data_IF_173517215587
#
_entry.id   IF_173517215587
#
_cell.length_a   1.000
_cell.length_b   1.000
_cell.length_c   1.000
_cell.angle_alpha   90.00
_cell.angle_beta   90.00
_cell.angle_gamma   90.00
#
_symmetry.space_group_name_H-M   'P 1'
#
loop_
_entity.id
_entity.type
_entity.pdbx_description
1 polymer ?
#
# COMPACT_ATOMS: atom_id res chain seq x y z
N UNK A 1 10.26 2.61 24.18
CA UNK A 1 9.40 3.85 23.90
C UNK A 1 9.82 4.22 22.52
N UNK A 2 8.72 3.90 21.93
CA UNK A 2 8.48 4.40 20.31
C UNK A 2 8.41 5.89 20.37
N UNK A 3 9.35 6.23 18.92
CA UNK A 3 9.44 7.83 19.08
C UNK A 3 7.81 8.48 18.83
N UNK A 4 7.95 9.86 19.63
CA UNK A 4 7.17 10.70 19.20
C UNK A 4 6.49 10.53 18.21
N UNK A 5 4.35 10.50 18.39
CA UNK A 5 3.63 9.91 17.82
C UNK A 5 3.84 10.05 15.98
N UNK A 6 3.37 8.95 15.93
CA UNK A 6 4.29 8.83 13.82
C UNK A 6 2.86 9.33 13.14
N UNK A 7 3.13 10.26 12.20
CA UNK A 7 2.48 11.03 11.30
C UNK A 7 1.42 9.87 10.50
N UNK A 8 2.35 9.07 9.84
CA UNK A 8 2.09 8.26 9.25
C UNK A 8 2.25 6.39 9.45
N UNK A 9 1.43 6.10 9.57
CA UNK A 9 1.76 4.49 9.80
C UNK A 9 1.65 3.64 8.18
N UNK A 10 2.68 2.68 8.19
CA UNK A 10 2.98 2.21 6.97
C UNK A 10 2.68 0.86 7.15
N UNK A 11 1.88 -0.13 6.49
CA UNK A 11 1.17 -1.13 6.54
C UNK A 11 1.95 -2.19 5.71
N UNK A 12 3.02 -2.98 5.85
CA UNK A 12 3.17 -4.47 4.94
C UNK A 12 3.22 -5.58 5.37
N UNK A 13 1.98 -6.71 4.97
CA UNK A 13 2.03 -7.19 4.75
C UNK A 13 2.84 -8.36 4.47
N UNK A 14 3.65 -9.54 5.19
CA UNK A 14 4.96 -10.19 5.26
C UNK A 14 4.36 -11.98 4.85
N UNK A 15 4.57 -12.31 3.74
CA UNK A 15 4.17 -13.72 3.35
C UNK A 15 5.46 -14.52 2.52
N UNK A 16 6.14 -15.41 2.60
CA UNK A 16 6.88 -15.47 2.08
C UNK A 16 7.73 -15.10 0.72
N UNK A 17 8.57 -14.34 1.14
CA UNK A 17 9.01 -13.13 0.24
C UNK A 17 10.83 -12.67 0.26
N UNK A 18 11.37 -13.15 1.37
CA UNK A 18 12.63 -13.49 1.61
C UNK A 18 13.64 -12.91 0.44
N UNK A 19 12.75 -13.14 -0.82
CA UNK A 19 13.90 -12.25 -1.75
C UNK A 19 13.55 -11.04 -2.06
N UNK A 20 12.65 -10.61 -1.38
CA UNK A 20 12.42 -8.98 -1.79
C UNK A 20 12.46 -8.18 -0.78
N UNK A 21 11.76 -8.87 0.26
CA UNK A 21 11.65 -8.48 1.76
C UNK A 21 12.72 -7.20 2.32
N UNK A 22 13.65 -7.56 2.09
CA UNK A 22 15.36 -6.46 2.39
C UNK A 22 14.63 -5.34 1.71
N UNK A 23 14.72 -5.22 -0.43
CA UNK A 23 14.44 -4.07 -0.93
C UNK A 23 13.65 -3.19 -0.13
N UNK A 24 12.27 -3.81 -0.04
CA UNK A 24 11.32 -3.11 0.42
C UNK A 24 11.59 -2.58 1.91
N UNK A 25 11.65 -3.12 2.72
CA UNK A 25 12.34 -2.45 4.51
C UNK A 25 13.05 -1.22 4.07
N UNK A 26 14.16 -1.43 3.50
CA UNK A 26 15.35 -0.88 3.24
C UNK A 26 14.76 0.64 2.42
N UNK A 27 13.92 0.42 1.35
CA UNK A 27 13.11 1.62 0.38
C UNK A 27 12.11 2.13 1.46
N UNK A 28 11.59 1.84 2.37
CA UNK A 28 10.83 2.43 3.73
C UNK A 28 11.83 3.44 4.58
N UNK A 29 12.77 2.89 5.33
CA UNK A 29 13.47 3.20 6.10
C UNK A 29 14.38 4.50 5.68
N UNK A 30 14.61 4.83 4.57
CA UNK A 30 15.48 5.81 3.51
C UNK A 30 14.44 7.29 3.28
N UNK A 31 12.91 6.76 3.38
CA UNK A 31 11.82 7.81 3.09
C UNK A 31 12.59 9.13 3.24
N UNK A 32 12.37 10.71 2.48
CA UNK A 32 12.80 11.81 3.21
C UNK A 32 11.69 12.38 4.23
N UNK A 33 10.78 11.57 4.56
CA UNK A 33 9.49 11.86 5.40
C UNK A 33 10.08 11.01 6.53
N UNK A 34 10.12 12.00 7.81
CA UNK A 34 10.80 10.72 8.55
C UNK A 34 9.72 10.72 10.05
N UNK A 35 8.71 11.21 10.10
CA UNK A 35 7.68 10.90 11.31
C UNK A 35 6.93 9.96 10.57
N UNK A 36 7.15 8.36 10.65
CA UNK A 36 6.11 7.17 10.56
C UNK A 36 6.81 6.16 10.93
N UNK A 37 5.96 5.27 11.46
CA UNK A 37 6.30 3.84 12.27
C UNK A 37 5.97 3.31 10.81
N UNK A 38 6.61 1.88 11.13
CA UNK A 38 6.24 0.66 9.81
C UNK A 38 5.78 -0.23 10.74
N UNK A 39 4.79 -0.78 10.39
CA UNK A 39 4.16 -2.32 11.13
C UNK A 39 4.12 -3.24 9.81
N UNK A 40 4.92 -4.57 10.36
CA UNK A 40 5.20 -5.52 9.61
C UNK A 40 4.46 -6.27 10.62
N UNK A 41 3.27 -7.11 9.13
CA UNK A 41 2.39 -7.90 9.69
C UNK A 41 3.41 -9.44 8.85
N UNK A 42 3.69 -10.11 9.47
CA UNK A 42 4.30 -11.42 9.35
C UNK A 42 3.12 -12.77 9.95
N UNK A 43 2.66 -12.73 8.34
CA UNK A 43 1.30 -13.80 8.51
C UNK A 43 1.71 -15.15 7.72
N UNK A 44 2.10 -16.03 8.89
CA UNK A 44 2.86 -16.89 9.29
C UNK A 44 3.99 -17.79 8.07
N UNK A 45 5.09 -16.48 7.80
CA UNK A 45 6.19 -16.96 6.94
C UNK A 45 6.40 -18.25 7.26
N UNK A 46 7.21 -19.07 5.92
CA UNK A 46 7.70 -20.71 6.57
C UNK A 46 9.09 -20.41 5.48
N UNK A 47 9.72 -19.50 5.11
CA UNK A 47 10.67 -18.83 5.06
C UNK A 47 11.63 -17.92 5.59
N UNK A 48 12.39 -17.60 5.17
CA UNK A 48 13.61 -16.95 5.93
C UNK A 48 12.80 -15.51 6.59
N UNK A 49 11.58 -14.95 5.97
CA UNK A 49 11.06 -13.40 5.73
C UNK A 49 11.11 -13.76 7.51
N UNK A 50 10.43 -13.90 8.34
CA UNK A 50 10.30 -13.52 9.55
C UNK A 50 11.75 -13.19 9.85
N UNK A 51 12.95 -14.16 9.96
CA UNK A 51 13.81 -13.62 10.69
C UNK A 51 14.50 -11.95 9.89
N UNK A 52 14.07 -11.82 8.74
CA UNK A 52 14.53 -10.54 8.46
C UNK A 52 13.52 -8.97 8.65
N UNK A 53 12.01 -9.58 8.93
CA UNK A 53 11.68 -8.72 9.84
C UNK A 53 11.96 -8.89 11.43
N UNK A 54 12.93 -9.91 12.18
CA UNK A 54 13.27 -9.64 13.50
C UNK A 54 14.44 -8.63 13.63
N UNK A 55 15.44 -9.10 12.55
CA UNK A 55 16.25 -8.31 12.06
C UNK A 55 16.21 -6.90 12.02
N UNK A 56 15.37 -6.93 11.65
CA UNK A 56 15.32 -4.96 11.07
C UNK A 56 14.55 -4.25 12.34
N UNK A 57 13.41 -5.29 13.19
CA UNK A 57 12.82 -4.30 14.04
C UNK A 57 13.84 -4.02 15.13
N UNK A 58 15.50 -5.07 15.34
CA UNK A 58 16.16 -4.31 16.36
C UNK A 58 17.22 -3.20 16.00
N UNK A 59 16.94 -3.21 14.34
CA UNK A 59 17.68 -2.19 14.08
C UNK A 59 17.22 -0.90 14.36
N UNK A 60 16.06 -0.74 13.66
CA UNK A 60 15.20 0.57 13.84
C UNK A 60 13.99 0.53 14.82
N UNK A 61 14.01 1.62 15.90
CA UNK A 61 12.53 1.42 16.84
C UNK A 61 11.56 1.75 16.17
N UNK A 62 11.43 2.55 14.87
CA UNK A 62 9.84 2.67 14.25
C UNK A 62 9.51 1.48 13.59
N UNK A 63 9.88 0.38 13.70
CA UNK A 63 9.77 -1.01 13.29
C UNK A 63 8.67 -1.52 14.42
N UNK A 64 7.58 -1.65 13.86
CA UNK A 64 6.27 -2.58 14.71
C UNK A 64 6.56 -4.22 14.11
N UNK A 65 6.93 -5.14 14.70
CA UNK A 65 6.58 -6.16 13.97
C UNK A 65 5.49 -7.30 15.13
N UNK A 66 4.28 -7.60 13.96
CA UNK A 66 3.18 -8.55 14.55
C UNK A 66 3.66 -9.89 14.09
N UNK A 67 3.05 -11.33 14.20
CA UNK A 67 3.44 -12.44 13.65
C UNK A 67 1.62 -12.79 14.38
N UNK A 68 1.13 -13.47 13.24
CA UNK A 68 -0.06 -14.27 12.97
C UNK A 68 0.00 -15.77 12.33
N UNK A 69 -0.64 -16.59 12.63
CA UNK A 69 -1.16 -17.60 11.92
C UNK A 69 -1.57 -17.10 10.63
N UNK A 70 -1.26 -17.87 9.44
CA UNK A 70 -1.14 -17.55 7.95
C UNK A 70 -2.99 -17.01 7.83
N UNK A 71 -3.91 -16.23 7.20
CA UNK A 71 -5.57 -16.06 7.22
C UNK A 71 -5.34 -14.93 5.84
N UNK A 72 -4.24 -14.62 5.24
CA UNK A 72 -4.37 -13.99 3.86
C UNK A 72 -3.75 -12.41 3.97
N UNK A 73 -3.73 -11.86 2.56
CA UNK A 73 -3.19 -10.35 2.35
C UNK A 73 -4.50 -10.12 3.25
N UNK A 74 -5.33 -10.32 3.25
CA UNK A 74 -6.85 -9.01 3.71
C UNK A 74 -6.50 -9.19 5.47
N UNK A 75 -6.90 -10.01 5.74
CA UNK A 75 -6.29 -10.37 7.56
C UNK A 75 -5.09 -9.81 8.10
N UNK A 76 -4.03 -10.14 7.48
CA UNK A 76 -2.85 -8.95 7.41
C UNK A 76 -3.04 -7.56 7.41
N UNK A 77 -3.60 -6.78 6.55
CA UNK A 77 -3.66 -5.56 6.24
C UNK A 77 -4.97 -4.98 7.32
N UNK A 78 -5.65 -5.68 7.27
CA UNK A 78 -7.08 -5.32 8.79
C UNK A 78 -5.75 -5.64 10.16
N UNK A 79 -5.09 -6.45 10.71
CA UNK A 79 -4.11 -6.60 11.62
C UNK A 79 -3.68 -5.13 11.80
N UNK A 80 -2.84 -5.16 10.89
CA UNK A 80 -1.90 -3.66 10.64
C UNK A 80 -3.09 -2.97 11.05
N UNK A 81 -3.94 -2.66 10.43
CA UNK A 81 -4.82 -1.40 10.82
C UNK A 81 -5.60 -0.79 12.21
N UNK A 82 -5.50 -2.30 12.97
CA UNK A 82 -6.09 -2.55 14.42
C UNK A 82 -4.91 -1.62 15.55
N UNK A 83 -3.54 -1.91 14.98
CA UNK A 83 -2.50 -1.50 15.30
C UNK A 83 -1.54 -0.23 15.33
N UNK A 84 -1.94 0.36 14.63
CA UNK A 84 -1.34 1.57 13.86
C UNK A 84 -2.15 2.60 14.67
N UNK A 85 -1.01 3.89 15.22
CA UNK A 85 -1.16 4.95 15.88
C UNK A 85 -0.75 6.30 14.96
N UNK A 86 -0.44 6.40 13.57
CA UNK A 86 -0.44 7.24 12.66
C UNK A 86 -2.07 8.25 12.48
N UNK A 87 -1.90 9.51 11.77
CA UNK A 87 -3.08 10.12 11.75
C UNK A 87 -3.72 9.63 10.16
N UNK A 88 -2.09 9.09 9.37
CA UNK A 88 -2.57 8.56 7.65
C UNK A 88 -1.67 7.34 7.73
N UNK A 89 -2.45 6.37 6.95
CA UNK A 89 -2.03 5.19 6.68
C UNK A 89 -1.51 4.72 5.24
N UNK A 90 -0.68 3.88 4.17
CA UNK A 90 -0.38 3.50 3.73
C UNK A 90 -0.01 1.87 3.59
N UNK A 91 -0.64 1.64 2.25
CA UNK A 91 0.14 -0.22 2.28
C UNK A 91 0.88 -0.15 1.10
N UNK A 92 2.07 -1.31 1.75
CA UNK A 92 3.13 -1.14 1.03
C UNK A 92 2.77 -3.08 0.78
N UNK A 93 2.93 -3.23 -0.89
CA UNK A 93 3.25 -5.08 -0.20
C UNK A 93 5.05 -5.24 -0.16
N UNK A 94 5.19 -6.13 0.25
CA UNK A 94 6.51 -6.62 0.76
C UNK A 94 7.42 -7.14 -0.49
N UNK A 95 7.08 -7.47 -1.64
CA UNK A 95 7.79 -7.66 -2.67
C UNK A 95 7.85 -6.35 -3.34
N UNK A 96 7.38 -5.12 -3.54
CA UNK A 96 8.12 -3.96 -3.86
C UNK A 96 8.52 -3.08 -3.23
N UNK A 97 8.40 -2.11 -3.95
CA UNK A 97 9.89 -1.05 -3.18
C UNK A 97 9.31 0.52 -3.70
N UNK A 98 9.76 1.27 -2.81
CA UNK A 98 9.12 2.91 -3.02
C UNK A 98 9.96 3.60 -3.09
N UNK A 99 9.60 5.40 -4.29
CA UNK A 99 10.91 5.83 -4.22
C UNK A 99 11.12 6.96 -3.08
N UNK A 100 12.12 7.70 -2.71
CA UNK A 100 12.78 8.32 -1.63
C UNK A 100 11.81 9.26 -0.95
N UNK A 101 11.29 10.13 -1.97
CA UNK A 101 9.98 11.00 -1.61
C UNK A 101 8.88 10.45 -1.69
N UNK A 102 8.00 8.90 -1.83
CA UNK A 102 7.15 8.62 -1.76
C UNK A 102 5.88 8.80 -0.71
N UNK A 103 6.37 9.10 0.82
CA UNK A 103 5.70 9.57 1.42
C UNK A 103 5.52 10.70 1.82
N UNK A 104 6.63 11.56 1.25
CA UNK A 104 6.19 13.31 1.21
C UNK A 104 5.66 13.63 0.51
N UNK A 105 5.80 13.00 -0.95
CA UNK A 105 4.49 13.48 -2.04
C UNK A 105 3.73 13.24 -1.87
N UNK A 106 2.77 12.40 -1.23
CA UNK A 106 1.38 12.01 -0.93
C UNK A 106 1.13 12.65 0.17
N UNK A 107 2.00 12.45 1.52
CA UNK A 107 1.60 13.63 2.46
C UNK A 107 1.30 15.26 2.13
N UNK A 108 2.26 15.67 1.50
CA UNK A 108 2.67 17.01 0.83
C UNK A 108 1.40 17.58 -0.15
N UNK A 109 0.91 16.63 -1.05
CA UNK A 109 -0.23 16.61 -1.66
C UNK A 109 -1.80 16.70 -0.85
N UNK A 110 -1.41 15.56 0.02
CA UNK A 110 -3.17 15.46 0.79
C UNK A 110 -3.20 16.24 1.53
N UNK A 111 -2.27 17.26 2.25
CA UNK A 111 -2.30 18.19 3.48
C UNK A 111 -2.65 19.48 2.11
N UNK A 112 -1.41 20.10 1.46
CA UNK A 112 -2.24 21.28 0.58
C UNK A 112 -3.55 21.09 0.15
N UNK A 113 -4.30 19.91 -0.22
CA UNK A 113 -5.66 19.96 -0.88
C UNK A 113 -6.52 19.52 -0.16
N UNK A 114 -5.98 19.74 1.58
CA UNK A 114 -7.37 19.20 2.43
C UNK A 114 -7.92 17.61 2.22
N UNK A 115 -7.49 16.44 1.23
CA UNK A 115 -8.22 15.94 1.06
C UNK A 115 -7.88 14.26 1.85
N UNK A 116 -8.91 13.55 1.88
CA UNK A 116 -8.78 12.09 2.29
C UNK A 116 -8.20 11.24 1.65
N UNK A 117 -7.84 11.31 0.51
CA UNK A 117 -6.99 10.08 -0.04
C UNK A 117 -6.38 11.19 -1.20
N UNK A 118 -4.57 10.58 -1.05
CA UNK A 118 -3.49 10.75 -2.17
C UNK A 118 -3.22 10.08 -3.15
N UNK A 119 -2.98 9.89 -4.22
CA UNK A 119 -2.43 8.86 -5.06
C UNK A 119 -1.45 9.05 -5.53
N UNK A 120 -0.74 8.61 -6.15
CA UNK A 120 0.05 8.56 -7.19
C UNK A 120 0.54 7.20 -8.46
N UNK A 121 1.27 8.23 -9.13
CA UNK A 121 1.32 6.83 -10.49
C UNK A 121 2.63 6.23 -10.01
N UNK A 122 3.09 4.77 -10.85
CA UNK A 122 3.89 3.87 -10.53
C UNK A 122 4.97 3.56 -11.53
N UNK A 123 5.41 2.62 -11.48
CA UNK A 123 6.26 1.70 -11.88
C UNK A 123 5.98 0.21 -12.41
N UNK A 124 5.84 0.14 -13.47
CA UNK A 124 6.07 -1.03 -13.80
C UNK A 124 7.49 -1.76 -13.56
N UNK A 125 8.30 -2.91 -12.86
CA UNK A 125 9.46 -2.66 -12.59
C UNK A 125 9.52 -4.35 -12.97
N UNK A 126 11.18 -4.72 -13.11
CA UNK A 126 11.29 -6.36 -12.87
C UNK A 126 12.05 -7.29 -11.85
N UNK A 127 12.00 -7.86 -11.58
CA UNK A 127 12.48 -8.68 -10.59
C UNK A 127 14.12 -7.47 -9.94
N UNK A 128 14.54 -7.27 -10.84
CA UNK A 128 16.04 -6.83 -10.39
C UNK A 128 15.45 -5.20 -10.36
N UNK A 129 14.42 -4.49 -10.47
CA UNK A 129 14.21 -3.39 -10.16
C UNK A 129 14.41 -2.74 -11.47
N UNK A 130 14.51 -2.68 -12.22
CA UNK A 130 14.67 -2.22 -13.69
C UNK A 130 13.51 -1.76 -14.12
N UNK A 131 12.83 -0.11 -14.42
CA UNK A 131 12.14 0.06 -14.68
C UNK A 131 10.96 -0.06 -16.11
N UNK A 132 10.28 -0.82 -16.29
CA UNK A 132 9.73 -1.15 -17.19
C UNK A 132 8.90 -0.18 -18.17
N UNK A 133 8.24 0.33 -17.76
CA UNK A 133 6.91 1.39 -18.01
C UNK A 133 6.57 2.12 -17.06
N UNK A 134 5.47 3.24 -17.38
CA UNK A 134 5.04 4.15 -16.03
C UNK A 134 3.35 3.54 -16.24
N UNK A 135 2.78 3.49 -15.48
CA UNK A 135 1.41 3.30 -15.49
C UNK A 135 0.64 4.56 -14.47
N UNK A 136 0.23 5.23 -15.62
CA UNK A 136 -0.31 6.74 -15.39
C UNK A 136 -1.91 6.55 -14.54
N UNK A 137 -2.31 8.09 -14.08
CA UNK A 137 -3.66 7.55 -13.66
C UNK A 137 -4.36 8.14 -14.83
N UNK A 138 -5.73 7.96 -14.30
CA UNK A 138 -6.73 8.09 -15.80
C UNK A 138 -7.10 9.14 -15.45
N UNK A 139 -7.26 10.10 -14.35
CA UNK A 139 -7.56 11.35 -14.30
C UNK A 139 -6.78 12.03 -15.58
N UNK A 140 -7.87 12.99 -16.43
CA UNK A 140 -6.94 14.08 -16.77
C UNK A 140 -6.16 14.88 -16.17
N UNK A 141 -4.76 15.17 -17.07
CA UNK A 141 -3.91 16.03 -16.63
C UNK A 141 -4.49 17.11 -15.63
N UNK A 142 -5.12 17.93 -16.06
CA UNK A 142 -5.58 19.18 -15.55
C UNK A 142 -6.12 18.97 -14.34
N UNK A 143 -6.61 17.53 -13.82
CA UNK A 143 -7.48 17.48 -12.60
C UNK A 143 -6.47 17.24 -11.70
N UNK A 144 -6.15 17.90 -10.73
CA UNK A 144 -5.50 17.87 -9.37
C UNK A 144 -5.87 17.04 -8.10
N UNK A 145 -7.44 17.11 -8.48
CA UNK A 145 -8.40 16.92 -7.16
C UNK A 145 -9.81 17.13 -7.58
N UNK A 146 -10.51 15.51 -7.08
CA UNK A 146 -11.96 15.24 -7.26
C UNK A 146 -12.51 15.22 -5.75
N UNK A 147 -14.17 15.16 -5.93
CA UNK A 147 -14.59 14.66 -4.81
C UNK A 147 -14.76 12.91 -4.66
N UNK A 148 -14.73 12.51 -3.84
CA UNK A 148 -14.48 10.64 -3.69
C UNK A 148 -15.59 9.86 -4.89
N UNK A 149 -16.72 10.62 -4.73
CA UNK A 149 -17.78 10.36 -5.69
C UNK A 149 -17.40 10.45 -7.06
N UNK A 150 -16.78 11.37 -7.61
CA UNK A 150 -16.25 11.72 -8.72
C UNK A 150 -15.56 10.91 -9.34
N UNK A 151 -14.47 10.47 -8.83
CA UNK A 151 -13.43 9.50 -8.83
C UNK A 151 -13.94 8.57 -9.38
N UNK A 152 -14.99 7.94 -9.53
CA UNK A 152 -16.03 7.04 -9.94
C UNK A 152 -16.24 6.67 -11.64
N UNK A 153 -16.45 8.38 -12.17
CA UNK A 153 -16.20 8.76 -13.94
C UNK A 153 -15.02 8.03 -14.56
N UNK A 154 -14.02 7.73 -13.30
CA UNK A 154 -12.46 7.35 -14.08
C UNK A 154 -12.18 5.94 -13.69
N UNK A 155 -13.33 5.03 -12.64
CA UNK A 155 -12.89 3.77 -12.25
C UNK A 155 -13.03 2.83 -13.45
N UNK A 156 -13.74 3.08 -14.01
CA UNK A 156 -13.60 1.51 -14.78
C UNK A 156 -12.99 1.89 -16.29
N UNK A 157 -12.11 3.06 -16.51
CA UNK A 157 -11.42 3.24 -18.15
C UNK A 157 -10.44 2.32 -18.50
N UNK A 158 -9.89 2.68 -19.04
CA UNK A 158 -8.60 1.68 -20.11
C UNK A 158 -7.74 1.30 -18.88
N UNK A 159 -7.21 2.26 -17.51
CA UNK A 159 -6.07 2.06 -16.64
C UNK A 159 -6.84 1.96 -15.59
N UNK A 160 -7.85 0.84 -14.67
CA UNK A 160 -8.43 1.40 -13.17
C UNK A 160 -7.27 0.85 -12.65
N UNK A 161 -6.14 0.24 -12.91
CA UNK A 161 -5.70 -0.37 -11.65
C UNK A 161 -5.18 0.58 -10.38
N UNK A 162 -4.71 2.11 -11.35
CA UNK A 162 -3.96 2.82 -10.24
C UNK A 162 -5.06 3.47 -8.61
N UNK A 163 -6.62 2.99 -9.78
CA UNK A 163 -7.79 3.52 -8.38
C UNK A 163 -8.38 2.47 -7.24
N UNK A 164 -7.62 1.26 -7.90
CA UNK A 164 -8.11 -0.18 -7.36
C UNK A 164 -7.17 -0.46 -6.18
N UNK A 165 -6.08 -0.78 -6.73
CA UNK A 165 -5.12 -0.87 -5.81
C UNK A 165 -4.85 -0.09 -4.23
N UNK A 166 -4.55 -1.20 -3.42
CA UNK A 166 -4.41 -1.04 -2.15
C UNK A 166 -2.80 0.71 -1.92
N UNK A 167 -1.55 0.59 -2.77
CA UNK A 167 -0.47 0.44 -2.13
C UNK A 167 0.13 1.94 -3.23
N UNK A 168 -0.82 2.44 -3.99
CA UNK A 168 0.00 3.78 -4.55
C UNK A 168 -0.72 4.91 -3.72
N UNK A 169 -1.28 4.57 -2.70
CA UNK A 169 -2.07 5.70 -1.80
C UNK A 169 -1.18 6.12 -0.15
N UNK A 170 -2.02 7.35 -0.41
CA UNK A 170 -1.74 7.74 1.33
C UNK A 170 -3.66 7.87 1.95
N UNK A 171 -3.65 7.76 3.08
CA UNK A 171 -4.79 7.66 3.50
C UNK A 171 -4.92 8.42 5.09
N UNK A 172 -6.09 9.17 4.88
CA UNK A 172 -6.38 9.59 6.09
C UNK A 172 -7.40 7.83 6.91
N UNK A 173 -6.27 7.83 8.33
CA UNK A 173 -6.99 6.71 8.94
C UNK A 173 -8.49 6.79 9.38
N UNK A 174 -8.88 7.57 9.66
CA UNK A 174 -10.39 7.66 9.65
C UNK A 174 -11.91 7.50 8.69
N UNK A 175 -11.27 7.27 7.70
CA UNK A 175 -11.30 6.39 6.49
C UNK A 175 -12.02 4.82 6.60
N UNK A 176 -11.26 4.12 7.58
CA UNK A 176 -10.64 2.82 7.72
C UNK A 176 -11.81 2.38 9.37
N UNK A 177 -12.31 3.71 9.85
CA UNK A 177 -13.62 3.76 10.64
C UNK A 177 -13.88 2.47 10.91
N UNK A 178 -15.13 2.19 9.62
CA UNK A 178 -15.86 1.14 9.44
C UNK A 178 -15.43 0.61 7.87
N UNK A 179 -14.52 0.28 7.26
CA UNK A 179 -14.25 -0.37 6.29
C UNK A 179 -12.94 -1.17 6.88
N UNK A 180 -12.99 -2.84 6.43
CA UNK A 180 -11.95 -3.80 6.48
C UNK A 180 -11.78 -4.42 5.15
N UNK A 181 -10.92 -4.68 5.18
CA UNK A 181 -10.77 -5.83 3.95
C UNK A 181 -11.45 -6.80 4.20
N UNK A 182 -11.74 -7.59 3.38
CA UNK A 182 -13.26 -8.66 3.19
C UNK A 182 -11.88 -9.73 2.95
N UNK A 183 -12.24 -11.00 4.44
CA UNK A 183 -10.75 -11.78 4.62
C UNK A 183 -11.78 -12.94 3.31
N UNK A 184 -10.83 -13.95 2.86
CA UNK A 184 -10.99 -15.18 2.46
C UNK A 184 -11.19 -14.78 0.84
N UNK A 185 -11.09 -13.34 0.44
CA UNK A 185 -11.15 -13.33 -1.18
C UNK A 185 -9.96 -13.01 -1.92
N UNK A 186 -9.57 -13.36 -2.83
CA UNK A 186 -8.85 -12.49 -3.96
C UNK A 186 -9.31 -11.34 -5.03
N UNK A 187 -8.37 -10.51 -5.01
CA UNK A 187 -8.91 -9.16 -5.59
C UNK A 187 -9.58 -8.20 -4.26
N UNK A 188 -9.20 -8.33 -3.24
CA UNK A 188 -9.69 -7.53 -2.28
C UNK A 188 -9.80 -6.19 -1.95
N UNK A 189 -8.73 -5.91 -2.92
CA UNK A 189 -9.04 -3.98 -3.39
C UNK A 189 -10.03 -3.63 -4.12
N UNK A 190 -10.51 -4.53 -4.67
CA UNK A 190 -11.31 -4.06 -5.82
C UNK A 190 -12.98 -3.98 -4.91
N UNK A 191 -13.46 -5.20 -3.97
CA UNK A 191 -14.18 -4.47 -3.03
C UNK A 191 -14.42 -3.91 -1.77
N UNK A 192 -12.71 -3.12 -1.82
CA UNK A 192 -12.87 -1.98 -0.48
C UNK A 192 -12.61 -0.54 -1.30
N UNK A 193 -12.59 -0.42 -2.23
CA UNK A 193 -12.23 0.85 -2.94
C UNK A 193 -13.31 1.46 -3.42
N UNK A 194 -14.22 1.09 -3.64
CA UNK A 194 -15.58 1.54 -3.75
C UNK A 194 -16.30 2.58 -2.59
N UNK A 195 -15.95 1.47 -1.77
CA UNK A 195 -16.63 2.34 -0.33
C UNK A 195 -15.54 3.21 0.47
N UNK A 196 -14.10 3.02 -0.06
CA UNK A 196 -13.14 4.16 0.29
C UNK A 196 -13.19 5.10 -0.11
N UNK A 197 -13.59 5.30 -1.38
CA UNK A 197 -13.77 6.66 -2.12
C UNK A 197 -15.13 6.86 -2.18
N UNK A 198 -15.96 6.53 -1.72
CA UNK A 198 -17.08 6.64 -1.33
C UNK A 198 -17.28 7.57 0.02
N UNK A 199 -16.26 7.05 1.09
CA UNK A 199 -16.69 7.98 2.35
C UNK A 199 -15.50 8.93 1.92
N UNK A 200 -14.57 8.87 1.18
CA UNK A 200 -13.59 10.25 0.84
C UNK A 200 -15.00 11.51 0.15
N UNK A 201 -14.27 12.53 1.32
CA UNK A 201 -14.50 13.88 0.58
C UNK A 201 -13.74 14.38 -0.42
N UNK A 202 -12.60 14.13 -0.25
CA UNK A 202 -11.58 14.43 -1.48
C UNK A 202 -10.28 13.79 -2.05
N UNK A 203 -10.25 13.39 -3.00
CA UNK A 203 -9.31 12.74 -3.67
C UNK A 203 -8.28 14.01 -4.51
N UNK A 204 -6.37 13.74 -4.06
CA UNK A 204 -5.64 14.64 -4.95
C UNK A 204 -4.61 13.53 -5.58
N UNK A 205 -4.35 13.72 -6.54
CA UNK A 205 -3.54 13.35 -7.15
C UNK A 205 -1.92 13.79 -7.39
N UNK A 206 -1.09 12.77 -7.43
CA UNK A 206 0.31 13.07 -7.80
C UNK A 206 0.53 12.57 -9.07
N UNK A 207 1.06 13.21 -9.52
CA UNK A 207 1.26 13.21 -11.32
C UNK A 207 3.14 12.68 -11.56
N UNK A 208 3.36 11.78 -10.87
CA UNK A 208 4.88 11.14 -10.63
C UNK A 208 4.56 10.20 -10.28
N UNK A 209 5.54 8.89 -10.65
CA UNK A 209 5.87 7.33 -10.25
C UNK A 209 6.42 7.37 -9.18
N UNK A 210 5.86 6.96 -7.99
CA UNK A 210 6.62 7.24 -6.87
C UNK A 210 6.60 5.46 -6.47
N UNK A 211 6.11 4.14 -6.84
CA UNK A 211 5.77 3.52 -6.49
C UNK A 211 6.17 2.82 -7.53
N UNK A 212 7.01 1.21 -6.77
CA UNK A 212 7.48 0.47 -8.29
C UNK A 212 7.22 -0.75 -7.83
N UNK A 213 5.99 -1.11 -8.71
CA UNK A 213 5.27 -2.49 -8.66
C UNK A 213 6.34 -3.39 -9.38
N UNK A 214 6.43 -4.51 -8.57
CA UNK A 214 7.33 -5.63 -9.22
C UNK A 214 7.15 -6.58 -9.76
N UNK A 215 7.21 -6.55 -11.23
CA UNK A 215 6.39 -8.13 -12.15
C UNK A 215 7.18 -9.40 -12.05
N UNK A 216 6.96 -10.44 -10.89
CA UNK A 216 7.52 -11.37 -10.70
C UNK A 216 6.85 -12.59 -11.33
N UNK A 217 7.32 -13.67 -10.81
CA UNK A 217 6.69 -15.05 -11.08
C UNK A 217 6.12 -15.35 -10.49
N UNK A 218 5.05 -15.94 -9.96
CA UNK A 218 4.11 -16.41 -9.11
C UNK A 218 3.55 -15.52 -8.33
N UNK A 219 3.86 -14.22 -8.38
CA UNK A 219 2.72 -12.93 -8.04
C UNK A 219 1.29 -13.73 -8.37
N UNK A 220 0.39 -13.27 -7.12
CA UNK A 220 -1.17 -13.52 -7.78
C UNK A 220 -1.51 -13.36 -8.77
N UNK A 221 -1.33 -12.52 -9.94
CA UNK A 221 -1.69 -11.83 -10.71
C UNK A 221 -1.23 -12.59 -12.04
N UNK A 222 -0.53 -13.18 -12.06
CA UNK A 222 0.43 -14.14 -12.80
C UNK A 222 0.04 -15.34 -12.51
N UNK A 223 -0.51 -16.45 -11.41
CA UNK A 223 -0.82 -17.26 -11.50
C UNK A 223 -1.81 -18.20 -12.11
N UNK A 224 -1.86 -18.99 -12.75
CA UNK A 224 -3.45 -19.71 -13.22
C UNK A 224 -4.48 -19.64 -12.53
N UNK A 225 -5.49 -19.36 -13.29
CA UNK A 225 -6.96 -19.33 -13.03
C UNK A 225 -7.43 -20.23 -11.87
N UNK A 226 -7.70 -19.83 -11.08
CA UNK A 226 -8.94 -21.61 -10.19
C UNK A 226 -10.19 -20.85 -10.20
N UNK A 227 -10.86 -22.13 -9.96
CA UNK A 227 -12.19 -21.53 -9.44
C UNK A 227 -12.74 -20.93 -8.72
N UNK A 228 -11.82 -20.81 -7.13
CA UNK A 228 -12.10 -19.32 -6.24
C UNK A 228 -11.72 -18.20 -7.06
N UNK A 229 -10.73 -17.89 -7.96
CA UNK A 229 -10.54 -16.61 -8.50
C UNK A 229 -11.33 -16.00 -9.27
N UNK A 230 -12.09 -17.13 -9.44
CA UNK A 230 -13.56 -17.05 -10.77
C UNK A 230 -14.42 -16.63 -10.10
N UNK A 231 -15.00 -17.22 -9.12
CA UNK A 231 -15.79 -16.78 -8.13
C UNK A 231 -15.90 -15.30 -7.05
N UNK A 232 -14.66 -14.82 -7.06
CA UNK A 232 -14.06 -14.06 -6.23
C UNK A 232 -14.22 -12.49 -7.40
#
# INVERSE_FOLDING_TARGET
>A
MTGKNPVISIIVPVYNVEKYLDRCIQSILVQSFKKFELVLINDGSTDNSLKICQKYREEDNRIVLISQPNKGLSAARNTGLENIHGEYVCFIDSDDFVEKNYLRSLYNNLEKNKADISICEYFLTDEKGKKLSVEKLNEPENISILSGKNTFNYFYKDNYVPNVVAWNKLYKRSIFKKLRYKEGRYFEDEFIALPLFYTAKKVSFVRKPLYNYVQRSGSIMNSSWTLKKYQD
#
